data_IF_806689698678
#
_entry.id   IF_806689698678
#
_cell.length_a   1.000
_cell.length_b   1.000
_cell.length_c   1.000
_cell.angle_alpha   90.00
_cell.angle_beta   90.00
_cell.angle_gamma   90.00
#
_symmetry.space_group_name_H-M   'P 1'
#
loop_
_entity.id
_entity.type
_entity.pdbx_description
1 polymer ?
#
# COMPACT_ATOMS: atom_id res chain seq x y z
N UNK A 1 21.03 -19.21 8.57
CA UNK A 1 21.30 -18.15 6.74
C UNK A 1 20.24 -17.07 6.80
N UNK A 2 20.89 -16.02 7.64
CA UNK A 2 20.12 -14.62 7.31
C UNK A 2 20.21 -14.74 5.61
N UNK A 3 19.16 -15.02 4.73
CA UNK A 3 19.05 -15.10 3.84
C UNK A 3 18.46 -13.10 3.78
N UNK A 4 19.51 -12.57 2.79
CA UNK A 4 19.58 -11.14 2.74
C UNK A 4 18.56 -10.25 2.18
N UNK A 5 18.76 -8.53 1.75
CA UNK A 5 17.45 -8.63 0.92
C UNK A 5 16.74 -9.03 0.18
N UNK A 6 15.19 -8.93 0.47
CA UNK A 6 14.87 -9.38 -0.47
C UNK A 6 14.93 -9.24 -2.24
N UNK A 7 14.57 -10.48 -2.93
CA UNK A 7 15.12 -10.57 -3.89
C UNK A 7 14.40 -9.49 -5.32
N UNK A 8 13.39 -9.57 -5.01
CA UNK A 8 12.37 -8.31 -5.54
C UNK A 8 12.92 -7.05 -5.50
N UNK A 9 13.52 -6.40 -5.07
CA UNK A 9 14.19 -5.35 -4.77
C UNK A 9 15.05 -4.70 -5.55
N UNK A 10 15.86 -6.21 -6.10
CA UNK A 10 16.71 -5.81 -7.57
C UNK A 10 15.98 -5.41 -8.90
N UNK A 11 14.62 -5.28 -8.71
CA UNK A 11 14.29 -4.95 -9.80
C UNK A 11 14.38 -3.00 -9.45
N UNK A 12 14.26 -2.44 -8.51
CA UNK A 12 14.22 -1.20 -8.53
C UNK A 12 15.28 -0.03 -9.16
N UNK A 13 14.48 0.29 -9.62
CA UNK A 13 14.75 1.72 -10.72
C UNK A 13 15.71 1.08 -12.24
N UNK A 14 15.27 0.20 -12.39
CA UNK A 14 15.90 -0.72 -13.52
C UNK A 14 14.79 0.04 -14.95
N UNK A 15 13.66 0.70 -14.69
CA UNK A 15 13.05 1.08 -15.92
C UNK A 15 13.31 2.57 -15.98
N UNK A 16 13.98 3.46 -14.69
CA UNK A 16 14.36 4.92 -14.43
C UNK A 16 13.63 4.94 -12.73
N UNK A 17 14.80 6.10 -12.83
CA UNK A 17 14.36 6.59 -11.23
C UNK A 17 13.90 8.05 -11.17
N UNK A 18 12.60 8.21 -11.56
CA UNK A 18 11.70 9.25 -11.01
C UNK A 18 11.08 8.81 -10.27
N UNK A 19 10.84 7.93 -8.91
CA UNK A 19 10.69 7.84 -8.14
C UNK A 19 11.30 7.25 -7.18
N UNK A 20 12.42 7.45 -7.60
CA UNK A 20 13.99 7.29 -6.78
C UNK A 20 13.62 7.92 -5.54
N UNK A 21 13.75 7.28 -4.18
CA UNK A 21 14.01 7.63 -2.98
C UNK A 21 11.90 8.08 -2.21
N UNK A 22 11.27 7.72 -3.29
CA UNK A 22 9.81 7.65 -2.74
C UNK A 22 9.61 6.49 -2.16
N UNK A 23 8.86 7.17 -0.93
CA UNK A 23 8.03 4.92 -0.29
C UNK A 23 6.58 5.60 -0.61
N UNK A 24 5.93 4.41 -0.98
CA UNK A 24 4.78 4.72 -1.43
C UNK A 24 3.94 3.55 -1.05
N UNK A 25 2.72 4.08 -0.08
CA UNK A 25 1.92 2.94 0.08
C UNK A 25 1.05 2.66 -0.11
N UNK A 26 0.75 1.24 -0.99
CA UNK A 26 -0.10 0.78 -2.01
C UNK A 26 -1.66 0.01 -1.14
N UNK A 27 -2.55 0.87 -0.85
CA UNK A 27 -3.84 0.42 -0.26
C UNK A 27 -4.64 -0.86 -1.12
N UNK A 28 -4.94 -1.63 -0.96
CA UNK A 28 -5.38 -2.98 -1.69
C UNK A 28 -7.02 -2.86 -1.11
N UNK A 29 -7.57 -2.86 -1.80
CA UNK A 29 -9.38 -2.91 -1.40
C UNK A 29 -10.32 -4.33 -2.08
N UNK A 30 -11.15 -4.46 -1.43
CA UNK A 30 -12.07 -5.81 -2.26
C UNK A 30 -12.63 -5.60 -3.42
N UNK A 31 -12.26 -5.55 -4.43
CA UNK A 31 -12.72 -5.51 -6.00
C UNK A 31 -11.60 -6.32 -6.40
N UNK A 32 -12.27 -7.11 -7.32
CA UNK A 32 -11.66 -8.39 -8.72
C UNK A 32 -10.02 -7.87 -8.95
N UNK A 33 -10.45 -6.83 -9.83
CA UNK A 33 -8.77 -6.15 -9.93
C UNK A 33 -8.07 -5.96 -9.30
N UNK A 34 -8.38 -6.57 -7.80
CA UNK A 34 -6.95 -6.81 -6.93
C UNK A 34 -6.08 -7.74 -7.51
N UNK A 35 -5.92 -9.07 -8.10
CA UNK A 35 -4.98 -9.35 -9.28
C UNK A 35 -4.00 -8.45 -9.66
N UNK A 36 -4.40 -7.45 -10.04
CA UNK A 36 -3.24 -6.45 -10.87
C UNK A 36 -2.60 -5.38 -9.59
N UNK A 37 -2.41 -5.84 -8.62
CA UNK A 37 -1.90 -4.46 -7.91
C UNK A 37 -0.76 -5.16 -7.48
N UNK A 38 -0.06 -6.55 -7.50
CA UNK A 38 1.45 -7.03 -7.95
C UNK A 38 2.03 -5.77 -8.79
N UNK A 39 1.48 -6.12 -10.38
CA UNK A 39 2.16 -5.40 -11.44
C UNK A 39 2.10 -3.84 -11.16
N UNK A 40 0.99 -3.16 -10.56
CA UNK A 40 1.34 -2.19 -9.82
C UNK A 40 2.47 -1.46 -9.31
N UNK A 41 2.86 -2.38 -8.13
CA UNK A 41 3.81 -2.46 -7.05
C UNK A 41 5.17 -2.46 -7.77
N UNK A 42 5.22 -3.45 -8.68
CA UNK A 42 6.43 -3.75 -9.37
C UNK A 42 6.47 -2.46 -10.72
N UNK A 43 6.06 -2.17 -11.36
CA UNK A 43 5.98 -0.73 -12.27
C UNK A 43 6.54 0.33 -11.25
N UNK A 44 6.06 0.27 -9.99
CA UNK A 44 6.46 1.79 -9.29
C UNK A 44 8.13 1.21 -8.61
N UNK A 45 8.37 0.19 -8.14
CA UNK A 45 9.70 -0.48 -7.84
C UNK A 45 10.50 -0.08 -9.05
N UNK A 46 10.26 -0.70 -10.27
CA UNK A 46 11.05 -0.03 -11.13
C UNK A 46 11.34 1.52 -12.02
N UNK A 47 10.83 2.50 -10.94
CA UNK A 47 10.60 3.55 -11.39
C UNK A 47 11.73 4.26 -10.74
N UNK A 48 11.60 3.32 -9.42
CA UNK A 48 12.98 3.44 -8.20
C UNK A 48 12.19 3.78 -6.88
N UNK A 49 10.91 3.47 -7.00
CA UNK A 49 9.78 3.54 -4.88
C UNK A 49 10.19 2.72 -4.52
N UNK A 50 10.39 2.83 -3.22
CA UNK A 50 9.94 1.82 -2.10
C UNK A 50 8.78 1.65 -1.77
N UNK A 51 7.89 0.48 -1.81
CA UNK A 51 6.63 0.04 -2.01
C UNK A 51 6.23 -0.39 -0.87
N UNK A 52 5.28 0.00 0.13
CA UNK A 52 4.51 -0.91 1.52
C UNK A 52 3.17 -1.29 0.81
N UNK A 53 2.89 -2.57 1.52
CA UNK A 53 1.67 -2.80 1.32
C UNK A 53 0.18 -2.57 2.14
N UNK A 54 -0.59 -2.28 2.25
CA UNK A 54 -1.94 -2.20 3.27
C UNK A 54 -3.09 -3.20 2.74
N UNK A 55 -3.76 -3.99 3.24
CA UNK A 55 -4.81 -4.70 2.51
C UNK A 55 -6.07 -4.80 3.52
N UNK A 56 -6.51 -4.49 2.55
CA UNK A 56 -8.39 -5.21 3.85
C UNK A 56 -8.56 -6.14 4.02
N UNK A 57 -9.37 -7.08 4.70
CA UNK A 57 -9.70 -8.21 5.30
C UNK A 57 -10.53 -8.83 3.34
N UNK A 58 -11.35 -8.23 3.15
CA UNK A 58 -11.90 -8.32 1.62
C UNK A 58 -10.94 -8.84 0.44
N UNK A 59 -10.06 -7.79 -0.23
CA UNK A 59 -8.64 -8.02 -0.62
C UNK A 59 -7.80 -8.79 -0.53
N UNK A 60 -8.23 -9.78 1.00
CA UNK A 60 -6.77 -11.18 1.20
C UNK A 60 -7.99 -11.88 0.89
N UNK A 61 -9.19 -12.19 0.85
CA UNK A 61 -10.02 -12.92 0.24
C UNK A 61 -10.01 -12.92 -0.94
N UNK A 62 -9.59 -12.20 -2.31
CA UNK A 62 -9.55 -12.18 -3.48
C UNK A 62 -8.05 -12.51 -4.05
N UNK A 63 -6.79 -11.66 -3.16
CA UNK A 63 -5.73 -12.18 -3.41
C UNK A 63 -4.91 -12.43 -1.87
N UNK A 64 -4.09 -13.51 -1.83
CA UNK A 64 -3.62 -13.96 -0.73
C UNK A 64 -2.45 -13.20 -0.14
N UNK A 65 -2.14 -11.82 0.70
CA UNK A 65 -0.92 -11.17 1.26
C UNK A 65 0.01 -11.45 0.41
N UNK A 66 0.47 -12.53 0.76
CA UNK A 66 2.12 -13.54 0.20
C UNK A 66 2.52 -12.97 -0.88
N UNK A 67 1.48 -12.81 -1.82
CA UNK A 67 1.60 -12.29 -3.08
C UNK A 67 2.07 -10.82 -3.06
N UNK A 68 1.56 -9.88 -2.46
CA UNK A 68 2.32 -8.87 -2.22
C UNK A 68 3.43 -8.67 -1.84
N UNK A 69 3.77 -9.72 -0.27
CA UNK A 69 5.05 -9.77 -0.38
C UNK A 69 6.42 -9.81 -1.12
N UNK A 70 5.93 -10.89 -2.41
CA UNK A 70 6.83 -11.68 -2.71
C UNK A 70 6.85 -10.36 -3.82
N UNK A 71 5.48 -9.24 -4.68
CA UNK A 71 6.17 -8.63 -5.25
C UNK A 71 7.00 -7.17 -4.95
N UNK A 72 6.96 -7.13 -3.49
CA UNK A 72 7.62 -5.76 -3.02
C UNK A 72 8.25 -6.07 -2.35
N UNK A 73 8.46 -7.22 -1.14
CA UNK A 73 9.88 -7.67 -0.67
C UNK A 73 9.72 -6.89 0.60
N UNK A 74 8.40 -6.69 1.13
CA UNK A 74 8.00 -5.82 1.98
C UNK A 74 6.79 -7.06 2.73
N UNK A 75 7.23 -6.58 4.35
CA UNK A 75 5.92 -7.33 4.81
C UNK A 75 4.55 -6.43 4.79
N UNK A 76 3.34 -7.11 4.42
CA UNK A 76 2.31 -6.74 4.24
C UNK A 76 1.15 -6.15 5.42
N UNK A 77 0.91 -5.11 5.62
CA UNK A 77 -0.22 -4.96 6.69
C UNK A 77 -1.70 -5.37 6.35
N UNK A 78 -1.67 -6.24 7.17
CA UNK A 78 -3.31 -7.07 7.38
C UNK A 78 -4.15 -7.06 8.12
N UNK A 79 -3.46 -6.37 9.01
CA UNK A 79 -4.27 -6.10 10.34
C UNK A 79 -3.35 -5.05 11.42
N UNK A 80 -3.91 -4.31 11.82
CA UNK A 80 -3.49 -3.11 13.13
C UNK A 80 -2.96 -4.03 14.17
N UNK A 81 -1.75 -3.36 14.61
CA UNK A 81 -1.43 -4.24 15.41
C UNK A 81 -0.46 -3.07 16.78
N UNK A 82 0.28 -3.74 17.82
CA UNK A 82 0.57 -2.72 18.93
C UNK A 82 1.83 -2.06 18.31
N UNK A 83 2.62 -2.45 16.74
CA UNK A 83 3.49 -1.75 15.95
C UNK A 83 2.88 -0.67 15.24
N UNK A 84 1.63 -0.43 15.57
CA UNK A 84 1.34 1.27 15.48
C UNK A 84 1.60 1.38 13.90
N UNK A 85 1.55 0.81 12.43
CA UNK A 85 1.62 0.75 11.37
C UNK A 85 0.97 1.66 10.74
N UNK A 86 -0.27 2.19 11.16
CA UNK A 86 -1.56 3.02 9.81
C UNK A 86 -0.52 4.58 10.79
N UNK A 87 0.23 4.92 12.19
CA UNK A 87 0.64 6.10 12.53
C UNK A 87 2.37 6.16 11.57
N UNK A 88 3.04 4.86 11.49
CA UNK A 88 4.62 4.37 10.91
C UNK A 88 4.34 4.82 9.31
N UNK A 89 3.31 4.01 8.91
CA UNK A 89 3.35 4.45 6.88
C UNK A 89 2.40 5.74 6.83
N UNK A 90 1.11 5.94 7.79
CA UNK A 90 0.71 7.27 7.59
C UNK A 90 0.57 8.20 8.18
N UNK A 91 1.43 8.34 9.31
CA UNK A 91 1.39 9.32 10.51
C UNK A 91 2.59 9.84 9.98
N UNK A 92 2.67 10.97 11.56
CA UNK A 92 3.87 12.05 11.76
C UNK A 92 4.83 11.07 12.14
N UNK A 93 5.93 10.15 11.32
CA UNK A 93 6.91 9.42 11.43
C UNK A 93 8.09 9.67 10.66
N UNK A 94 9.55 9.09 11.13
CA UNK A 94 10.20 8.81 9.76
C UNK A 94 9.94 8.25 8.77
N UNK A 95 9.37 7.01 8.91
CA UNK A 95 9.20 6.23 8.05
C UNK A 95 7.93 6.32 7.39
N UNK A 96 7.02 7.36 7.28
CA UNK A 96 5.92 7.45 6.56
C UNK A 96 6.21 7.89 4.62
N UNK A 97 5.32 7.25 4.39
CA UNK A 97 4.95 7.56 2.97
C UNK A 97 5.05 9.13 2.27
N UNK A 98 5.32 9.33 1.28
CA UNK A 98 5.82 10.21 0.60
C UNK A 98 4.30 10.27 -0.02
N UNK A 99 3.62 9.45 -0.73
CA UNK A 99 2.34 9.22 -1.57
C UNK A 99 1.55 7.79 -0.43
N UNK A 100 0.27 8.04 -0.63
CA UNK A 100 -0.87 6.99 -0.30
C UNK A 100 -1.23 6.53 -1.83
N UNK A 101 -1.32 5.40 -2.40
CA UNK A 101 -1.94 5.30 -3.57
C UNK A 101 -3.04 4.22 -3.15
N UNK A 102 -4.46 3.94 -3.83
CA UNK A 102 -5.66 3.31 -3.39
C UNK A 102 -5.91 2.81 -4.68
N UNK A 103 -5.57 1.52 -5.03
CA UNK A 103 -5.75 0.40 -5.90
C UNK A 103 -5.50 -0.68 -6.15
N UNK A 104 -6.98 -1.60 -6.41
CA UNK A 104 -7.99 -1.05 -6.79
C UNK A 104 -8.68 -0.56 -5.32
N UNK A 105 -9.76 1.00 -5.85
CA UNK A 105 -10.32 1.26 -5.20
C UNK A 105 -11.74 1.01 -5.27
N UNK A 106 -12.24 0.35 -4.08
CA UNK A 106 -13.81 0.07 -3.90
C UNK A 106 -15.00 1.22 -3.23
N UNK A 107 -16.18 1.56 -3.80
CA UNK A 107 -16.77 2.47 -3.51
C UNK A 107 -17.04 2.06 -1.98
N UNK A 108 -17.35 1.05 -1.30
CA UNK A 108 -17.19 1.24 0.19
C UNK A 108 -15.94 1.57 0.88
N UNK A 109 -15.20 1.25 0.05
CA UNK A 109 -14.20 2.01 1.20
C UNK A 109 -13.69 3.36 1.14
N UNK A 110 -14.38 4.08 -0.26
CA UNK A 110 -13.85 5.49 -0.24
C UNK A 110 -15.09 6.24 0.40
N UNK A 111 -16.33 5.67 0.08
CA UNK A 111 -17.08 5.99 1.41
C UNK A 111 -16.59 5.87 2.71
N UNK A 112 -16.30 5.00 3.12
CA UNK A 112 -16.35 5.01 4.60
C UNK A 112 -14.93 5.97 5.01
N UNK A 113 -13.95 6.13 4.14
CA UNK A 113 -12.84 6.69 4.52
C UNK A 113 -13.50 8.72 4.00
N UNK A 114 -14.71 8.86 3.34
CA UNK A 114 -15.16 9.95 3.23
C UNK A 114 -15.94 10.08 4.22
N UNK A 115 -16.41 9.23 5.17
CA UNK A 115 -17.28 9.74 6.30
C UNK A 115 -16.75 9.34 7.92
N UNK A 116 -15.06 9.16 7.60
CA UNK A 116 -14.01 9.47 8.34
C UNK A 116 -14.17 7.77 9.29
N UNK A 117 -15.14 6.68 8.61
CA UNK A 117 -14.87 5.48 9.13
C UNK A 117 -13.41 4.50 9.00
N UNK A 118 -13.27 4.32 10.05
CA UNK A 118 -11.66 3.79 9.98
C UNK A 118 -11.97 2.44 10.09
N UNK A 119 -12.58 1.61 9.92
CA UNK A 119 -12.94 -0.21 10.52
C UNK A 119 -12.10 -1.03 10.45
N UNK A 120 -11.06 -0.38 9.33
CA UNK A 120 -9.93 -1.67 8.68
C UNK A 120 -8.92 -0.92 8.60
N UNK A 121 -7.70 -1.58 8.48
CA UNK A 121 -6.08 -1.31 8.12
C UNK A 121 -6.12 -0.06 7.06
N UNK A 122 -6.83 -0.05 6.17
CA UNK A 122 -6.55 0.44 4.76
C UNK A 122 -7.50 1.85 5.08
N UNK A 123 -8.25 1.62 5.65
CA UNK A 123 -9.46 2.99 5.84
C UNK A 123 -8.88 3.84 6.94
N UNK A 124 -8.10 3.24 8.54
CA UNK A 124 -7.54 3.51 9.18
C UNK A 124 -5.99 4.39 8.93
N UNK A 125 -5.55 3.61 7.63
CA UNK A 125 -4.03 4.58 7.14
C UNK A 125 -4.56 5.60 6.16
N UNK A 126 -5.88 5.41 5.53
CA UNK A 126 -6.40 6.56 5.02
C UNK A 126 -6.52 8.11 6.08
N UNK A 127 -7.29 7.69 6.99
CA UNK A 127 -7.45 8.89 7.92
C UNK A 127 -6.15 9.27 8.61
N UNK A 128 -5.18 8.57 8.95
CA UNK A 128 -4.08 8.99 9.54
C UNK A 128 -3.49 9.86 8.71
N UNK A 129 -3.08 9.39 7.40
CA UNK A 129 -2.65 10.09 6.22
C UNK A 129 -3.24 11.31 5.58
N UNK A 130 -4.61 11.54 5.77
CA UNK A 130 -5.67 12.50 5.39
C UNK A 130 -4.96 13.73 6.70
N UNK A 131 -5.06 13.55 8.41
CA UNK A 131 -4.71 13.95 9.05
C UNK A 131 -2.61 14.77 9.04
N UNK A 132 -2.27 13.69 8.74
CA UNK A 132 -0.62 13.79 8.47
C UNK A 132 -0.54 14.74 7.09
N UNK A 133 -1.47 15.12 6.37
CA UNK A 133 -1.56 15.68 5.12
C UNK A 133 -0.29 15.07 3.95
N UNK A 134 -0.29 13.83 4.13
CA UNK A 134 0.16 13.00 2.75
C UNK A 134 -1.00 12.74 1.80
N UNK A 135 -0.10 12.96 0.11
CA UNK A 135 -0.96 13.18 -0.71
C UNK A 135 -1.77 11.56 -0.58
N UNK A 136 -2.97 11.61 -1.06
CA UNK A 136 -3.36 10.70 -1.79
C UNK A 136 -3.93 10.45 -2.67
N UNK A 137 -3.79 9.76 -4.02
CA UNK A 137 -4.42 8.91 -5.23
C UNK A 137 -5.32 7.82 -5.10
N UNK A 138 -6.51 7.73 -5.57
CA UNK A 138 -7.14 6.78 -5.86
C UNK A 138 -7.21 6.37 -7.30
N UNK A 139 -7.42 5.17 -7.70
CA UNK A 139 -7.70 4.67 -8.86
C UNK A 139 -9.13 5.00 -9.21
N UNK A 140 -9.82 4.54 -10.25
CA UNK A 140 -11.09 4.38 -10.71
C UNK A 140 -11.77 3.63 -9.61
N UNK A 141 -13.27 3.98 -9.29
CA UNK A 141 -13.45 3.50 -8.46
C UNK A 141 -14.43 2.46 -8.98
N UNK A 142 -14.20 1.04 -8.68
CA UNK A 142 -14.72 -0.87 -9.13
C UNK A 142 -15.38 -1.38 -7.97
N UNK A 143 -16.14 -1.84 -8.80
CA UNK A 143 -17.46 -2.83 -7.66
C UNK A 143 -16.38 -3.90 -7.09
#
# INVERSE_FOLDING_TARGET
MSLGEHTSKQIIGTKGDSLKGRKIVLCITGSVAAFKSPEIARELMRLGAEVYTVMSEMAQVIIHHYLMEYATGNPVVTELTGKIEHVTLGGVHPDRADLVLVAPSTANTIGKAACAIDDTPVTTLLITAIGARIPIIKGRIQA
#
